data_IF_343578196721
#
_entry.id   IF_343578196721
#
_cell.length_a   1.000
_cell.length_b   1.000
_cell.length_c   1.000
_cell.angle_alpha   90.00
_cell.angle_beta   90.00
_cell.angle_gamma   90.00
#
_symmetry.space_group_name_H-M   'P 1'
#
loop_
_entity.id
_entity.type
_entity.pdbx_description
1 polymer ?
#
# COMPACT_ATOMS: atom_id res chain seq x y z
N UNK A 1 -12.08 83.97 24.84
CA UNK A 1 -11.99 82.74 25.40
C UNK A 1 -12.95 80.99 25.07
N UNK A 2 -12.83 80.51 24.12
CA UNK A 2 -13.60 79.51 23.26
C UNK A 2 -12.75 78.23 23.56
N UNK A 3 -13.94 77.23 24.80
CA UNK A 3 -13.27 76.42 24.78
C UNK A 3 -13.86 75.20 23.99
N UNK A 4 -12.59 74.33 23.17
CA UNK A 4 -12.70 73.56 22.10
C UNK A 4 -13.34 71.84 22.62
N UNK A 5 -14.53 71.40 22.95
CA UNK A 5 -14.28 70.20 23.33
C UNK A 5 -14.32 69.21 22.85
N UNK A 6 -12.67 68.52 22.74
CA UNK A 6 -12.53 67.31 21.60
C UNK A 6 -13.43 66.00 22.56
N UNK A 7 -14.42 65.49 21.47
CA UNK A 7 -14.66 63.90 21.64
C UNK A 7 -13.81 62.50 21.38
N UNK A 8 -13.51 62.35 22.25
CA UNK A 8 -12.52 61.33 21.38
C UNK A 8 -13.87 60.12 21.21
N UNK A 9 -13.84 59.88 19.83
CA UNK A 9 -14.05 58.96 19.40
C UNK A 9 -13.58 57.28 19.44
N UNK A 10 -13.85 56.35 20.79
CA UNK A 10 -12.57 55.47 20.80
C UNK A 10 -13.45 54.55 19.61
N UNK A 11 -13.13 54.17 18.16
CA UNK A 11 -13.33 52.61 17.62
C UNK A 11 -12.69 51.46 18.38
N UNK A 12 -13.86 50.86 19.20
CA UNK A 12 -13.49 49.33 19.64
C UNK A 12 -13.29 48.76 17.92
N UNK A 13 -12.15 48.32 17.74
CA UNK A 13 -11.89 47.43 16.69
C UNK A 13 -11.89 46.17 17.34
N UNK A 14 -13.77 45.43 17.23
CA UNK A 14 -13.86 44.19 17.25
C UNK A 14 -13.00 43.32 17.07
N UNK A 15 -11.82 43.01 17.14
CA UNK A 15 -10.84 41.46 16.72
C UNK A 15 -11.78 40.26 16.69
N UNK A 16 -12.41 39.99 15.75
CA UNK A 16 -12.72 38.88 15.47
C UNK A 16 -11.72 37.67 15.48
N UNK A 17 -11.23 37.63 16.79
CA UNK A 17 -10.34 36.13 16.92
C UNK A 17 -10.91 35.04 16.15
N UNK A 18 -10.36 35.23 15.07
CA UNK A 18 -10.22 33.57 14.45
C UNK A 18 -9.92 32.57 15.57
N UNK A 19 -10.65 31.49 15.72
CA UNK A 19 -10.12 30.64 16.54
C UNK A 19 -9.07 29.89 16.09
N UNK A 20 -7.74 30.15 16.65
CA UNK A 20 -6.34 29.64 16.57
C UNK A 20 -6.92 28.55 17.71
N UNK A 21 -7.11 27.21 17.11
CA UNK A 21 -7.28 26.00 18.27
C UNK A 21 -6.05 26.14 18.50
N UNK A 22 -5.38 26.81 19.71
CA UNK A 22 -4.23 26.34 20.39
C UNK A 22 -4.29 24.84 20.85
N UNK A 23 -3.03 24.15 20.09
CA UNK A 23 -3.02 22.85 20.19
C UNK A 23 -3.11 22.41 22.11
N UNK A 24 -4.15 21.58 22.31
CA UNK A 24 -4.13 21.64 23.65
C UNK A 24 -3.69 19.65 24.15
N UNK A 25 -3.07 19.07 23.33
CA UNK A 25 -2.82 17.89 23.70
C UNK A 25 -2.20 17.05 23.14
N UNK A 26 -1.33 15.77 23.58
CA UNK A 26 -1.16 14.81 22.62
C UNK A 26 -2.32 13.69 22.35
N UNK A 27 -2.62 13.45 21.52
CA UNK A 27 -3.80 12.97 21.10
C UNK A 27 -4.78 13.50 20.16
N UNK A 28 -4.63 15.02 19.65
CA UNK A 28 -5.75 15.63 19.28
C UNK A 28 -5.47 15.08 17.98
N UNK A 29 -6.90 15.21 17.37
CA UNK A 29 -6.99 14.90 15.40
C UNK A 29 -6.41 15.91 15.06
N UNK A 30 -5.23 15.76 13.84
CA UNK A 30 -4.51 16.98 13.31
C UNK A 30 -5.72 17.76 12.47
N UNK A 31 -7.23 17.23 12.61
CA UNK A 31 -8.20 17.88 11.79
C UNK A 31 -9.45 17.69 12.51
N UNK A 32 -9.72 18.67 12.90
CA UNK A 32 -11.09 19.12 13.71
C UNK A 32 -12.42 19.29 13.35
N UNK A 33 -12.52 19.76 12.00
CA UNK A 33 -13.75 20.35 11.12
C UNK A 33 -13.50 18.89 10.53
N UNK A 34 -15.09 18.53 10.82
CA UNK A 34 -15.27 17.30 9.63
C UNK A 34 -15.97 17.78 8.76
N UNK A 35 -15.33 17.56 7.08
CA UNK A 35 -15.65 18.22 6.33
C UNK A 35 -17.03 18.32 6.15
N UNK A 36 -17.41 19.93 5.89
CA UNK A 36 -18.65 20.24 5.64
C UNK A 36 -19.20 19.14 4.14
N UNK A 37 -20.94 18.83 4.88
CA UNK A 37 -21.48 18.00 4.08
C UNK A 37 -21.47 18.65 2.50
N UNK A 38 -21.99 17.54 1.34
CA UNK A 38 -21.75 18.24 -0.15
C UNK A 38 -22.60 17.24 -0.86
N UNK A 39 -22.26 17.74 -2.14
CA UNK A 39 -22.82 16.44 -3.05
C UNK A 39 -22.28 15.14 -3.49
N UNK A 40 -21.24 14.63 -2.72
CA UNK A 40 -20.71 13.59 -2.71
C UNK A 40 -20.69 12.59 -1.43
N UNK A 41 -20.53 13.54 0.12
CA UNK A 41 -21.01 13.08 0.89
C UNK A 41 -22.00 13.93 1.66
N UNK A 42 -22.74 13.13 2.52
CA UNK A 42 -23.90 13.57 3.57
C UNK A 42 -23.31 14.05 5.37
N UNK A 43 -23.90 14.42 5.69
CA UNK A 43 -23.39 14.79 6.71
C UNK A 43 -23.37 13.50 7.63
N UNK A 44 -23.89 12.36 7.22
CA UNK A 44 -23.37 10.72 8.27
C UNK A 44 -21.66 10.49 7.86
N UNK A 45 -21.14 11.02 6.91
CA UNK A 45 -20.46 10.68 6.25
C UNK A 45 -20.67 9.91 4.57
N UNK A 46 -21.79 9.47 5.00
CA UNK A 46 -21.78 7.96 3.55
C UNK A 46 -22.56 8.76 2.26
N UNK A 47 -21.39 7.87 1.78
CA UNK A 47 -21.85 8.31 -0.28
C UNK A 47 -23.10 9.09 -0.30
N UNK A 48 -23.02 10.66 -1.35
CA UNK A 48 -23.78 10.82 -1.65
C UNK A 48 -24.46 10.92 -2.76
N UNK A 49 -25.15 11.33 -3.37
CA UNK A 49 -25.74 11.79 -4.97
C UNK A 49 -24.87 11.54 -6.13
N UNK A 50 -23.69 11.98 -5.98
CA UNK A 50 -22.75 12.59 -6.94
C UNK A 50 -21.29 11.48 -6.07
N UNK A 51 -21.64 10.94 -5.45
CA UNK A 51 -20.55 9.90 -5.16
C UNK A 51 -19.56 9.39 -6.27
N UNK A 52 -18.35 9.10 -6.02
CA UNK A 52 -17.39 8.65 -7.03
C UNK A 52 -16.30 7.52 -6.04
N UNK A 53 -16.10 7.04 -7.06
CA UNK A 53 -14.89 6.16 -6.36
C UNK A 53 -14.21 5.40 -7.45
N UNK A 54 -12.34 5.85 -7.45
CA UNK A 54 -11.51 5.44 -9.05
C UNK A 54 -11.85 3.64 -8.84
N UNK A 55 -11.42 3.35 -9.76
CA UNK A 55 -11.44 1.51 -10.11
C UNK A 55 -10.03 1.51 -10.64
N UNK A 56 -9.45 0.25 -9.78
CA UNK A 56 -8.07 0.06 -10.70
C UNK A 56 -8.05 -1.35 -10.81
N UNK A 57 -8.18 -2.51 -12.01
CA UNK A 57 -8.22 -3.41 -12.13
C UNK A 57 -6.67 -4.23 -12.67
N UNK A 58 -6.45 -5.22 -12.20
CA UNK A 58 -5.11 -6.01 -12.35
C UNK A 58 -5.02 -7.05 -12.58
N UNK A 59 -3.44 -7.53 -13.57
CA UNK A 59 -3.42 -8.79 -14.11
C UNK A 59 -1.56 -8.60 -13.48
N UNK A 60 -1.60 -9.82 -12.45
CA UNK A 60 -0.23 -10.03 -12.07
C UNK A 60 0.41 -11.11 -12.62
N UNK A 61 2.01 -11.22 -12.62
CA UNK A 61 2.27 -12.68 -12.87
C UNK A 61 3.82 -12.27 -11.78
N UNK A 62 3.76 -13.16 -10.62
CA UNK A 62 5.13 -12.87 -10.04
C UNK A 62 5.75 -14.19 -9.88
N UNK A 63 6.55 -14.54 -9.48
CA UNK A 63 7.63 -15.65 -9.67
C UNK A 63 8.44 -15.56 -7.75
N UNK A 64 8.48 -16.47 -7.34
CA UNK A 64 9.60 -16.62 -6.25
C UNK A 64 10.47 -17.29 -6.66
N UNK A 65 11.56 -16.54 -5.96
CA UNK A 65 13.19 -17.08 -6.13
C UNK A 65 13.09 -17.76 -4.97
N UNK A 66 13.86 -18.92 -4.53
CA UNK A 66 13.85 -19.70 -3.34
C UNK A 66 15.06 -19.86 -3.51
N UNK A 67 16.34 -19.72 -4.35
CA UNK A 67 17.84 -19.70 -4.05
C UNK A 67 18.00 -18.48 -3.68
N UNK A 68 17.37 -17.43 -4.04
CA UNK A 68 18.10 -16.00 -3.45
C UNK A 68 17.22 -15.68 -2.92
N UNK A 69 15.95 -15.83 -2.32
CA UNK A 69 14.94 -15.57 -1.50
C UNK A 69 14.47 -14.25 -1.83
N UNK A 70 14.17 -13.89 -3.22
CA UNK A 70 13.81 -12.85 -4.17
C UNK A 70 11.64 -13.20 -4.68
N UNK A 71 11.33 -12.14 -4.82
CA UNK A 71 9.66 -12.26 -5.67
C UNK A 71 9.99 -10.95 -6.55
N UNK A 72 9.88 -11.43 -7.83
CA UNK A 72 9.91 -10.50 -8.52
C UNK A 72 7.90 -10.57 -9.79
N UNK A 73 8.21 -9.32 -10.69
CA UNK A 73 6.28 -9.37 -11.45
C UNK A 73 6.43 -8.37 -12.34
N UNK A 74 5.46 -8.82 -13.08
CA UNK A 74 5.14 -8.23 -14.13
C UNK A 74 3.46 -7.98 -13.53
N UNK A 75 3.04 -6.32 -13.41
CA UNK A 75 1.50 -6.03 -13.98
C UNK A 75 1.17 -5.02 -14.28
N UNK A 76 -0.14 -5.69 -15.27
CA UNK A 76 -0.79 -4.95 -15.97
C UNK A 76 -1.63 -4.79 -14.75
N UNK A 77 -2.04 -2.77 -15.15
CA UNK A 77 -3.17 -1.87 -14.26
C UNK A 77 -4.20 -1.54 -15.19
N UNK A 78 -5.10 -1.33 -15.60
CA UNK A 78 -6.15 -0.35 -15.77
C UNK A 78 -7.08 0.36 -14.86
N UNK A 79 -6.66 1.32 -14.67
CA UNK A 79 -6.98 2.31 -14.47
C UNK A 79 -8.55 3.60 -14.58
N UNK A 80 -9.26 3.32 -14.38
CA UNK A 80 -10.71 3.88 -14.80
C UNK A 80 -10.80 5.07 -13.89
N UNK A 81 -11.11 6.38 -14.33
CA UNK A 81 -11.26 7.83 -13.74
C UNK A 81 -12.41 7.61 -13.97
N UNK A 82 -12.87 7.69 -12.72
CA UNK A 82 -14.06 8.19 -12.37
C UNK A 82 -14.73 9.63 -11.59
N UNK A 83 -13.13 10.68 -11.47
CA UNK A 83 -13.67 11.32 -10.73
C UNK A 83 -14.44 12.67 -11.75
N UNK A 84 -14.94 13.78 -10.96
CA UNK A 84 -15.11 14.61 -12.33
C UNK A 84 -14.12 15.82 -12.53
N UNK A 85 -13.19 15.41 -13.02
CA UNK A 85 -11.78 16.07 -13.18
C UNK A 85 -10.62 15.03 -13.90
N UNK A 86 -9.97 15.90 -14.82
CA UNK A 86 -8.59 15.02 -15.70
C UNK A 86 -7.21 14.77 -14.59
N UNK A 87 -7.29 13.90 -14.87
CA UNK A 87 -5.72 13.34 -13.98
C UNK A 87 -5.07 13.24 -14.65
N UNK A 88 -3.66 13.86 -15.09
CA UNK A 88 -2.50 14.09 -15.86
C UNK A 88 -1.16 13.29 -15.12
N UNK A 89 -1.23 12.44 -13.38
CA UNK A 89 -0.50 11.65 -13.56
C UNK A 89 -1.27 10.81 -12.06
N UNK A 90 -0.93 9.51 -12.34
CA UNK A 90 -0.97 8.88 -11.44
C UNK A 90 0.00 8.14 -10.08
N UNK A 91 -0.65 7.66 -9.15
CA UNK A 91 0.65 7.55 -8.18
C UNK A 91 0.24 6.40 -7.64
N UNK A 92 1.25 5.51 -7.29
CA UNK A 92 1.46 3.77 -6.98
C UNK A 92 2.24 4.01 -6.02
N UNK A 93 2.22 3.30 -4.52
CA UNK A 93 2.39 3.07 -3.23
C UNK A 93 3.51 1.75 -3.77
N UNK A 94 4.62 1.96 -3.12
CA UNK A 94 5.86 1.09 -3.15
C UNK A 94 6.10 0.94 -1.48
N UNK A 95 5.40 0.05 -0.92
CA UNK A 95 5.62 -0.21 0.34
C UNK A 95 6.75 -0.89 0.85
N UNK A 96 7.69 -1.97 0.13
CA UNK A 96 8.90 -2.25 -0.06
C UNK A 96 10.10 -1.09 0.41
N UNK A 97 9.46 -0.15 -0.18
CA UNK A 97 11.13 1.05 -0.14
C UNK A 97 10.82 1.59 1.04
N UNK A 98 10.04 0.75 2.38
CA UNK A 98 10.07 0.94 3.80
C UNK A 98 11.62 0.77 4.36
N UNK A 99 11.88 -0.63 3.44
CA UNK A 99 12.84 -1.32 3.47
C UNK A 99 14.20 -1.10 2.84
N UNK A 100 14.40 -0.19 2.08
CA UNK A 100 15.50 0.45 1.52
C UNK A 100 16.49 0.89 2.34
N UNK A 101 17.42 0.99 1.85
CA UNK A 101 18.59 1.34 2.69
C UNK A 101 18.50 3.01 3.15
N UNK A 102 17.94 3.78 2.35
CA UNK A 102 17.92 5.56 2.14
C UNK A 102 16.21 5.25 2.77
N UNK A 103 15.46 4.52 3.09
CA UNK A 103 13.87 4.68 3.25
C UNK A 103 13.82 5.73 4.58
N UNK A 104 12.93 6.86 4.04
CA UNK A 104 12.29 7.98 5.20
C UNK A 104 12.54 7.34 6.70
N UNK A 105 11.26 6.25 7.04
CA UNK A 105 11.64 5.56 8.49
C UNK A 105 13.44 5.16 8.61
N UNK A 106 14.04 4.35 7.75
CA UNK A 106 15.47 4.22 7.97
C UNK A 106 15.68 6.00 8.44
N UNK A 107 15.61 7.08 8.04
CA UNK A 107 16.55 8.37 8.69
C UNK A 107 15.59 9.23 9.53
N UNK A 108 13.93 8.80 10.08
CA UNK A 108 13.51 9.58 10.68
C UNK A 108 13.41 8.46 11.95
N UNK A 109 13.53 7.57 11.79
CA UNK A 109 13.15 6.28 12.97
C UNK A 109 14.10 6.83 14.74
N UNK A 110 13.36 7.57 15.71
CA UNK A 110 14.07 7.36 16.36
C UNK A 110 14.82 5.97 17.32
N UNK A 111 15.60 5.75 18.02
CA UNK A 111 16.29 5.05 18.64
C UNK A 111 16.37 5.32 20.11
N UNK A 112 15.51 4.67 21.45
CA UNK A 112 16.52 5.12 22.51
C UNK A 112 17.21 3.75 23.27
N UNK A 113 18.59 4.80 23.54
CA UNK A 113 19.63 3.89 24.26
C UNK A 113 19.19 3.73 25.23
N UNK A 114 19.24 2.33 25.85
CA UNK A 114 19.09 1.68 27.22
C UNK A 114 20.49 1.24 27.84
N UNK A 115 20.51 1.14 29.07
CA UNK A 115 21.79 0.84 29.74
C UNK A 115 22.12 -0.70 29.33
N UNK A 116 21.36 -1.43 28.96
CA UNK A 116 20.97 -3.21 28.68
C UNK A 116 20.32 -3.07 27.39
N UNK A 117 20.53 -4.09 26.46
CA UNK A 117 19.72 -4.28 24.86
C UNK A 117 19.93 -5.63 24.78
N UNK A 118 19.40 -6.75 24.45
CA UNK A 118 19.69 -7.34 23.56
C UNK A 118 20.20 -7.30 22.41
N UNK A 119 21.25 -7.77 21.97
CA UNK A 119 22.08 -7.38 20.22
C UNK A 119 21.39 -6.96 19.43
N UNK A 120 20.17 -8.29 18.98
CA UNK A 120 19.25 -8.13 18.11
C UNK A 120 18.32 -7.10 17.48
N UNK A 121 18.24 -6.14 18.61
CA UNK A 121 17.29 -4.87 19.22
C UNK A 121 18.79 -3.56 18.59
N UNK A 122 19.76 -3.85 18.68
CA UNK A 122 20.91 -3.18 18.12
C UNK A 122 20.98 -3.27 16.48
N UNK A 123 20.85 -4.57 16.02
CA UNK A 123 20.81 -5.20 14.45
C UNK A 123 20.29 -4.16 13.36
N UNK A 124 18.67 -4.09 14.04
CA UNK A 124 18.24 -3.23 13.40
C UNK A 124 18.53 -1.97 12.66
N UNK A 125 18.61 -0.70 13.96
CA UNK A 125 19.17 0.79 13.66
C UNK A 125 20.29 0.93 13.36
N UNK A 126 21.20 -0.27 13.77
CA UNK A 126 22.63 -0.12 13.17
C UNK A 126 22.87 -0.60 11.65
N UNK A 127 21.94 -0.98 10.84
CA UNK A 127 21.93 -1.75 9.88
C UNK A 127 23.31 -2.84 9.66
N UNK A 128 23.22 -3.52 10.58
CA UNK A 128 23.84 -4.80 10.67
C UNK A 128 23.63 -5.84 9.70
N UNK A 129 22.50 -5.87 9.37
CA UNK A 129 21.79 -7.11 8.60
C UNK A 129 22.58 -6.89 6.76
N UNK A 130 22.57 -5.57 6.66
CA UNK A 130 23.35 -4.99 5.54
C UNK A 130 22.48 -5.52 4.14
N UNK A 131 21.04 -5.82 4.98
CA UNK A 131 19.70 -6.48 3.38
C UNK A 131 19.52 -5.16 2.84
N UNK A 132 19.48 -5.45 1.47
CA UNK A 132 19.09 -4.98 0.31
C UNK A 132 17.66 -4.76 0.21
N UNK A 133 16.87 -4.29 1.15
CA UNK A 133 15.53 -4.25 0.49
C UNK A 133 15.12 -3.09 -0.09
N UNK A 134 13.77 -3.07 -0.33
CA UNK A 134 13.14 -2.02 -1.83
C UNK A 134 12.77 -2.73 -2.91
N UNK A 135 11.88 -2.07 -3.51
CA UNK A 135 11.42 -2.35 -5.11
C UNK A 135 12.66 -1.86 -5.72
N UNK A 136 12.91 -2.65 -6.82
CA UNK A 136 13.55 -2.52 -8.19
C UNK A 136 12.69 -2.18 -9.30
N UNK A 137 12.00 -1.46 -9.74
CA UNK A 137 11.41 -0.85 -10.42
C UNK A 137 12.12 -1.18 -12.03
N UNK A 138 11.59 -1.55 -13.05
CA UNK A 138 12.73 -2.07 -13.74
C UNK A 138 12.06 -1.54 -15.15
N UNK A 139 10.69 -1.22 -15.48
CA UNK A 139 9.86 -0.80 -16.35
C UNK A 139 8.53 -0.58 -15.95
N UNK A 140 8.50 0.69 -16.65
CA UNK A 140 6.63 1.42 -16.57
C UNK A 140 6.27 1.42 -17.86
N UNK A 141 5.38 1.58 -18.31
CA UNK A 141 5.19 1.41 -19.67
C UNK A 141 3.86 1.23 -20.03
N UNK A 142 3.22 2.18 -21.18
CA UNK A 142 2.09 2.28 -21.75
C UNK A 142 1.26 0.90 -22.26
N UNK A 143 0.02 0.81 -22.89
CA UNK A 143 -0.23 -0.79 -23.35
C UNK A 143 0.08 -0.62 -24.74
N UNK A 144 0.98 0.53 -25.41
CA UNK A 144 1.97 0.55 -26.40
C UNK A 144 3.53 -0.08 -26.53
N UNK A 145 3.70 -0.60 -25.30
CA UNK A 145 5.11 -0.58 -24.94
C UNK A 145 6.13 0.25 -24.85
N UNK A 146 5.48 1.40 -24.98
CA UNK A 146 6.65 2.74 -25.00
C UNK A 146 6.92 3.12 -23.01
N UNK A 147 8.24 3.19 -22.52
CA UNK A 147 8.13 3.97 -21.36
C UNK A 147 7.38 5.35 -20.86
N UNK A 148 6.91 5.34 -19.60
CA UNK A 148 6.11 6.28 -19.08
C UNK A 148 6.99 7.03 -18.30
N UNK A 149 7.31 8.56 -18.03
CA UNK A 149 8.18 8.94 -17.06
C UNK A 149 7.56 8.93 -15.75
N UNK A 150 8.35 8.50 -14.92
CA UNK A 150 8.21 8.44 -13.22
C UNK A 150 9.06 9.10 -12.55
N UNK A 151 8.79 9.17 -11.48
CA UNK A 151 9.19 9.43 -9.98
C UNK A 151 8.93 9.00 -9.13
N UNK A 152 10.49 8.20 -8.77
CA UNK A 152 9.99 7.48 -7.26
C UNK A 152 10.45 8.43 -5.65
N UNK A 153 9.81 8.64 -5.30
CA UNK A 153 9.61 9.59 -4.03
C UNK A 153 9.60 8.63 -2.83
N UNK A 154 10.37 8.08 -1.92
CA UNK A 154 10.61 6.89 -1.10
C UNK A 154 9.48 5.98 -1.42
N UNK A 155 8.52 5.75 -0.71
CA UNK A 155 7.60 4.87 -0.83
C UNK A 155 6.12 4.70 -1.80
N UNK A 156 6.45 6.01 -2.07
CA UNK A 156 5.77 6.88 -3.18
C UNK A 156 5.95 6.66 -5.22
N UNK A 157 5.42 6.57 -6.08
CA UNK A 157 5.72 6.42 -7.01
C UNK A 157 4.68 7.52 -7.63
N UNK A 158 5.06 8.43 -8.81
CA UNK A 158 4.20 9.36 -9.61
C UNK A 158 4.49 9.07 -10.93
N UNK A 159 3.48 8.28 -11.78
CA UNK A 159 3.92 8.14 -13.17
C UNK A 159 3.01 9.24 -14.00
N UNK A 160 3.77 10.39 -14.79
CA UNK A 160 3.08 11.14 -15.83
C UNK A 160 2.23 10.86 -16.74
N UNK A 161 1.17 10.96 -17.40
CA UNK A 161 0.21 10.72 -18.54
C UNK A 161 0.33 11.30 -19.74
N UNK A 162 0.94 10.79 -21.16
CA UNK A 162 1.40 11.12 -21.82
C UNK A 162 0.08 12.24 -22.38
N UNK A 163 -1.19 12.19 -21.73
CA UNK A 163 -2.21 12.82 -21.97
C UNK A 163 -3.18 12.79 -21.04
N UNK A 164 -3.56 14.12 -20.54
CA UNK A 164 -5.00 14.17 -19.41
C UNK A 164 -5.75 13.05 -19.29
N UNK A 165 -6.33 12.02 -18.62
CA UNK A 165 -7.00 11.29 -18.70
C UNK A 165 -8.43 12.11 -17.92
N UNK A 166 -9.36 11.95 -19.05
CA UNK A 166 -10.24 12.59 -18.68
C UNK A 166 -11.62 11.85 -17.64
N UNK A 167 -12.78 12.28 -16.92
CA UNK A 167 -13.92 11.74 -16.19
C UNK A 167 -14.22 10.49 -17.23
N UNK A 168 -14.77 9.09 -16.71
CA UNK A 168 -14.96 8.13 -17.84
C UNK A 168 -13.96 7.67 -18.90
N UNK A 169 -12.59 8.29 -18.91
CA UNK A 169 -11.68 7.13 -19.60
C UNK A 169 -10.90 6.39 -18.69
N UNK A 170 -10.40 5.44 -19.27
CA UNK A 170 -9.52 4.22 -18.71
C UNK A 170 -7.87 4.31 -19.42
N UNK A 171 -7.01 4.27 -18.40
CA UNK A 171 -5.43 4.12 -18.97
C UNK A 171 -4.95 3.03 -18.49
N UNK A 172 -4.39 2.24 -19.89
CA UNK A 172 -3.70 0.63 -19.57
C UNK A 172 -2.44 1.27 -19.22
N UNK A 173 -1.57 0.50 -18.26
CA UNK A 173 0.40 0.87 -18.49
C UNK A 173 0.76 -0.62 -17.75
N UNK A 174 2.08 -0.86 -17.63
CA UNK A 174 2.36 -2.25 -16.52
C UNK A 174 3.61 -1.71 -16.13
N UNK A 175 3.74 -1.96 -15.52
CA UNK A 175 4.90 -2.36 -14.28
C UNK A 175 5.30 -3.71 -13.55
N UNK A 176 6.79 -3.54 -14.39
CA UNK A 176 7.89 -4.74 -14.05
C UNK A 176 9.14 -4.31 -12.48
N UNK A 177 8.60 -5.54 -11.60
CA UNK A 177 9.19 -4.82 -10.68
C UNK A 177 10.16 -6.18 -9.80
N UNK A 178 11.08 -5.71 -8.88
CA UNK A 178 11.41 -6.98 -7.97
C UNK A 178 12.02 -6.48 -6.70
N UNK A 179 11.98 -7.50 -5.61
CA UNK A 179 12.48 -6.73 -4.68
C UNK A 179 13.06 -8.53 -3.85
N UNK A 180 14.16 -8.00 -2.62
CA UNK A 180 14.52 -8.86 -2.02
C UNK A 180 13.83 -9.70 -0.41
N UNK A 181 13.65 -10.98 -0.62
CA UNK A 181 12.33 -11.09 0.76
C UNK A 181 13.82 -10.86 1.92
N UNK A 182 12.74 -10.01 3.04
CA UNK A 182 14.00 -10.45 4.02
C UNK A 182 13.74 -11.71 5.38
N UNK A 183 14.84 -12.25 5.90
CA UNK A 183 14.73 -12.97 6.92
C UNK A 183 13.59 -12.73 7.95
N UNK A 184 12.77 -13.10 8.40
CA UNK A 184 11.88 -12.38 9.62
C UNK A 184 12.31 -13.13 10.75
N UNK A 185 12.93 -14.05 11.25
CA UNK A 185 13.70 -14.66 11.98
C UNK A 185 14.52 -13.62 12.48
N UNK A 186 15.21 -12.99 11.45
CA UNK A 186 16.29 -11.94 12.17
C UNK A 186 16.01 -10.78 11.81
N UNK A 187 15.36 -9.98 11.01
CA UNK A 187 14.53 -8.44 10.80
C UNK A 187 13.48 -8.25 11.30
N UNK A 188 12.31 -9.83 11.64
CA UNK A 188 10.91 -9.26 12.21
C UNK A 188 10.24 -8.61 11.37
N UNK A 189 9.20 -8.58 11.67
CA UNK A 189 8.20 -8.27 10.89
C UNK A 189 7.06 -9.03 10.76
N UNK A 190 6.14 -9.01 10.18
CA UNK A 190 4.63 -9.87 9.48
C UNK A 190 5.19 -10.64 8.43
N UNK A 191 5.96 -10.26 7.35
CA UNK A 191 6.28 -10.49 5.86
C UNK A 191 7.84 -10.97 5.99
N UNK A 192 8.46 -11.70 4.85
CA UNK A 192 9.81 -12.42 5.23
C UNK A 192 9.56 -13.73 4.68
N UNK A 193 10.77 -14.32 4.67
CA UNK A 193 10.81 -15.62 4.70
C UNK A 193 11.33 -16.12 6.42
N UNK A 194 11.10 -17.67 6.33
CA UNK A 194 11.87 -18.13 7.51
C UNK A 194 12.14 -19.41 7.12
N UNK A 195 13.65 -19.51 7.58
CA UNK A 195 14.54 -21.23 7.05
C UNK A 195 14.01 -22.13 8.05
N UNK A 196 13.85 -23.30 7.29
CA UNK A 196 13.76 -24.92 8.16
C UNK A 196 14.90 -25.63 8.29
N UNK A 197 15.97 -25.62 8.95
CA UNK A 197 16.88 -26.77 9.08
C UNK A 197 16.80 -27.81 8.82
N UNK A 198 15.40 -28.47 9.37
CA UNK A 198 15.26 -30.12 9.55
C UNK A 198 15.02 -30.89 7.66
N UNK A 199 14.60 -29.59 7.10
CA UNK A 199 14.16 -29.81 5.78
C UNK A 199 14.79 -29.31 4.58
N UNK A 200 15.77 -28.35 5.38
CA UNK A 200 16.05 -26.95 4.34
C UNK A 200 15.49 -26.32 3.25
N UNK A 201 14.02 -25.96 3.77
CA UNK A 201 13.09 -25.26 3.16
C UNK A 201 12.68 -24.00 3.46
N UNK A 202 12.00 -23.07 3.27
CA UNK A 202 11.89 -21.72 3.39
C UNK A 202 10.20 -21.81 3.66
N UNK A 203 9.52 -21.39 4.45
CA UNK A 203 8.07 -20.83 4.80
C UNK A 203 8.18 -19.60 4.22
N UNK A 204 7.28 -19.08 3.46
CA UNK A 204 7.49 -17.22 2.59
C UNK A 204 5.66 -16.90 3.70
N UNK A 205 5.80 -15.79 4.35
CA UNK A 205 4.81 -14.85 4.44
C UNK A 205 4.96 -13.61 3.74
N UNK A 206 4.02 -13.14 3.01
CA UNK A 206 4.25 -12.07 1.77
C UNK A 206 2.97 -11.21 1.95
N UNK A 207 3.21 -9.93 2.26
CA UNK A 207 1.91 -9.34 2.44
C UNK A 207 2.72 -7.50 1.71
N UNK A 208 1.56 -6.89 1.11
CA UNK A 208 2.00 -5.46 0.32
C UNK A 208 3.06 -5.98 -0.99
N UNK A 209 3.33 -6.64 -1.68
CA UNK A 209 4.36 -7.26 -2.78
C UNK A 209 3.90 -6.42 -3.68
N UNK A 210 3.57 -5.97 -3.96
CA UNK A 210 3.47 -5.41 -5.69
C UNK A 210 3.08 -3.81 -5.39
N UNK A 211 3.49 -2.92 -6.40
CA UNK A 211 2.85 -1.44 -6.75
C UNK A 211 1.58 -1.31 -6.38
N UNK A 212 1.04 -0.83 -5.51
CA UNK A 212 -0.38 -0.73 -5.26
C UNK A 212 -1.09 0.92 -5.42
N UNK A 213 -2.01 1.24 -6.61
CA UNK A 213 -2.66 2.43 -6.68
C UNK A 213 -2.83 2.67 -5.59
N UNK A 214 -2.58 4.03 -5.39
CA UNK A 214 -2.94 5.35 -4.87
C UNK A 214 -4.30 5.56 -4.65
N UNK A 215 -5.20 5.38 -3.53
CA UNK A 215 -6.36 6.29 -3.82
C UNK A 215 -6.47 7.80 -4.10
N UNK A 216 -7.30 8.16 -5.07
CA UNK A 216 -7.23 9.34 -5.46
C UNK A 216 -8.95 9.75 -5.22
N UNK A 217 -9.78 10.24 -4.56
CA UNK A 217 -11.00 10.94 -3.51
C UNK A 217 -11.44 11.60 -3.36
N UNK A 218 -12.33 12.17 -3.16
CA UNK A 218 -13.50 13.24 -2.66
C UNK A 218 -13.00 14.22 -1.65
N UNK A 219 -11.98 13.73 -0.49
CA UNK A 219 -11.28 14.42 0.78
C UNK A 219 -10.13 14.81 0.37
N UNK A 220 -8.76 14.39 0.04
CA UNK A 220 -7.92 14.53 -0.31
C UNK A 220 -7.41 14.18 -1.49
N UNK A 221 -8.06 13.95 -2.32
CA UNK A 221 -7.34 13.93 -3.98
C UNK A 221 -6.16 12.55 -3.57
N UNK A 222 -5.46 12.72 -3.88
CA UNK A 222 -3.61 11.51 -4.02
C UNK A 222 -3.77 11.28 -2.56
N UNK A 223 -4.34 9.84 -2.03
CA UNK A 223 -3.46 9.63 -0.79
C UNK A 223 -2.36 9.03 -1.43
N UNK A 224 -1.11 10.16 -1.19
CA UNK A 224 0.73 9.72 -1.12
C UNK A 224 1.35 10.27 0.03
N UNK A 225 0.77 10.25 1.29
CA UNK A 225 2.05 10.52 2.06
C UNK A 225 2.82 9.16 2.14
N UNK A 226 3.85 9.54 2.76
CA UNK A 226 4.56 8.35 2.62
C UNK A 226 4.94 7.39 3.84
N UNK A 227 4.65 6.01 3.49
CA UNK A 227 4.42 5.04 4.55
C UNK A 227 5.54 4.67 5.10
N UNK A 228 5.90 5.01 6.75
CA UNK A 228 6.52 5.11 7.29
C UNK A 228 6.76 3.33 8.33
N UNK A 229 5.90 2.41 7.79
CA UNK A 229 5.86 0.96 8.58
C UNK A 229 4.58 1.34 9.88
N UNK A 230 4.13 2.43 9.60
CA UNK A 230 2.90 2.19 11.20
C UNK A 230 1.52 3.18 10.47
N UNK A 231 0.59 2.18 9.62
CA UNK A 231 -0.16 2.76 9.08
C UNK A 231 -1.33 1.73 8.15
N UNK A 232 -2.40 1.85 8.39
CA UNK A 232 -3.35 1.10 7.36
C UNK A 232 -3.24 2.07 5.84
N UNK A 233 -3.72 1.13 5.21
CA UNK A 233 -3.66 1.60 3.79
C UNK A 233 -5.26 2.17 2.61
N UNK A 234 -5.17 2.57 2.45
CA UNK A 234 -6.55 3.01 1.35
C UNK A 234 -6.20 2.34 0.42
N UNK A 235 -6.85 1.68 -0.40
CA UNK A 235 -6.53 1.56 -2.13
C UNK A 235 -7.64 1.22 -2.86
N UNK A 236 -7.45 1.57 -3.84
CA UNK A 236 -8.75 1.66 -4.88
C UNK A 236 -9.25 0.08 -5.44
N UNK A 237 -10.30 0.02 -5.15
CA UNK A 237 -10.94 -1.29 -5.22
C UNK A 237 -10.68 -1.71 -7.22
N UNK A 238 -11.04 -2.97 -6.85
CA UNK A 238 -10.58 -3.68 -8.50
C UNK A 238 -10.61 -4.89 -8.52
N UNK A 239 -10.50 -5.38 -9.54
CA UNK A 239 -10.82 -6.91 -10.25
C UNK A 239 -9.40 -7.84 -10.42
N UNK A 240 -9.00 -8.44 -10.15
CA UNK A 240 -6.88 -9.52 -9.71
C UNK A 240 -7.55 -10.78 -10.53
N UNK A 241 -6.87 -10.58 -11.67
CA UNK A 241 -5.99 -11.88 -11.92
C UNK A 241 -4.50 -12.35 -11.74
N UNK A 242 -3.87 -12.95 -11.00
CA UNK A 242 -2.90 -13.56 -10.52
C UNK A 242 -2.64 -14.83 -10.63
N UNK A 243 -1.31 -14.88 -11.60
CA UNK A 243 -0.52 -16.10 -11.62
C UNK A 243 0.80 -15.66 -10.91
N UNK A 244 0.96 -17.11 -9.84
CA UNK A 244 2.09 -17.11 -8.74
C UNK A 244 2.41 -18.34 -9.56
N UNK A 245 3.93 -17.97 -9.84
CA UNK A 245 5.45 -19.50 -9.95
C UNK A 245 6.04 -19.50 -8.63
N UNK A 246 5.80 -20.40 -8.09
CA UNK A 246 6.26 -21.00 -6.70
C UNK A 246 7.10 -22.36 -7.01
N UNK A 247 7.99 -22.90 -6.25
CA UNK A 247 8.96 -24.49 -6.55
C UNK A 247 7.53 -25.56 -5.75
N UNK A 248 7.77 -26.46 -6.80
CA UNK A 248 6.49 -27.32 -6.82
C UNK A 248 6.26 -28.02 -5.57
N UNK A 249 7.48 -27.84 -4.47
CA UNK A 249 7.35 -28.19 -3.15
C UNK A 249 6.60 -27.11 -2.33
N UNK A 250 5.89 -26.38 -2.62
CA UNK A 250 5.61 -25.11 -2.17
C UNK A 250 3.89 -25.02 -2.24
N UNK A 251 2.85 -24.86 -1.36
CA UNK A 251 1.80 -24.40 -1.35
C UNK A 251 1.53 -23.35 -1.18
N UNK A 252 0.29 -22.79 -2.16
CA UNK A 252 -0.01 -21.47 -1.97
C UNK A 252 -1.22 -20.98 -0.97
N UNK A 253 -1.17 -20.21 -0.12
CA UNK A 253 -2.35 -19.50 0.22
C UNK A 253 -2.68 -18.46 -0.28
N UNK A 254 -3.99 -17.65 -0.79
CA UNK A 254 -3.85 -16.56 -1.17
C UNK A 254 -5.28 -16.37 -1.11
N UNK A 255 -5.73 -15.10 -0.99
CA UNK A 255 -7.30 -15.17 -1.19
C UNK A 255 -7.60 -14.76 -2.78
N UNK A 256 -9.33 -14.96 -3.12
CA UNK A 256 -9.74 -15.50 -4.32
C UNK A 256 -10.18 -16.86 -4.74
N UNK A 257 -10.39 -17.48 -6.08
CA UNK A 257 -10.71 -18.36 -6.24
C UNK A 257 -9.28 -19.22 -7.47
N UNK A 258 -9.31 -20.29 -7.03
CA UNK A 258 -8.02 -21.03 -8.09
C UNK A 258 -8.86 -21.45 -9.31
N UNK A 259 -8.21 -21.13 -10.35
CA UNK A 259 -8.39 -21.06 -11.61
C UNK A 259 -7.97 -22.05 -12.52
N UNK A 260 -6.81 -22.84 -11.88
CA UNK A 260 -6.04 -24.57 -12.43
C UNK A 260 -6.08 -25.34 -11.30
N UNK A 261 -7.35 -25.82 -10.40
CA UNK A 261 -6.48 -26.82 -9.66
C UNK A 261 -6.12 -28.30 -9.68
N UNK A 262 -6.48 -28.57 -10.91
CA UNK A 262 -6.23 -29.47 -11.73
C UNK A 262 -4.38 -29.56 -12.34
N UNK A 263 -3.80 -28.55 -12.45
CA UNK A 263 -2.44 -28.43 -12.92
C UNK A 263 -1.59 -28.49 -11.35
N UNK A 264 -2.09 -27.49 -10.25
CA UNK A 264 -1.20 -27.65 -9.07
C UNK A 264 -1.45 -28.57 -7.62
N UNK A 265 -2.54 -28.85 -7.73
CA UNK A 265 -2.95 -30.00 -6.53
C UNK A 265 -2.55 -31.91 -7.21
N UNK A 266 -2.58 -32.20 -6.31
CA UNK A 266 -2.83 -33.84 -6.27
C UNK A 266 -3.81 -34.33 -6.60
N UNK A 267 -4.62 -35.78 -7.14
CA UNK A 267 -5.40 -36.00 -6.95
C UNK A 267 -6.37 -36.55 -5.44
N UNK A 268 -5.97 -36.55 -4.79
CA UNK A 268 -5.85 -36.66 -3.71
C UNK A 268 -6.41 -35.11 -3.15
N UNK A 269 -5.80 -34.11 -3.25
CA UNK A 269 -6.52 -32.81 -2.79
C UNK A 269 -7.32 -32.48 -3.69
N UNK A 270 -7.21 -32.79 -5.18
CA UNK A 270 -7.98 -32.34 -5.55
C UNK A 270 -9.94 -33.23 -5.03
N UNK A 271 -9.95 -34.09 -5.17
CA UNK A 271 -10.65 -35.12 -3.93
C UNK A 271 -11.47 -34.23 -2.87
N UNK A 272 -10.61 -33.61 -2.24
CA UNK A 272 -10.32 -32.94 -1.02
C UNK A 272 -11.09 -31.38 -1.07
N UNK A 273 -10.55 -31.05 -2.29
CA UNK A 273 -10.57 -29.69 -2.47
C UNK A 273 -12.62 -29.44 -2.98
N UNK A 274 -12.80 -30.60 -3.76
CA UNK A 274 -14.00 -30.54 -4.41
C UNK A 274 -15.65 -30.77 -2.80
N UNK A 275 -14.70 -31.94 -2.26
CA UNK A 275 -15.73 -31.76 -1.15
C UNK A 275 -15.63 -30.92 -0.29
N UNK A 276 -14.25 -29.94 0.09
CA UNK A 276 -14.73 -29.15 0.78
C UNK A 276 -15.75 -27.63 0.16
N UNK A 277 -15.71 -27.85 -1.20
CA UNK A 277 -16.83 -26.78 -1.85
C UNK A 277 -18.50 -26.84 -1.94
N UNK A 278 -18.51 -27.90 -1.05
CA UNK A 278 -20.20 -28.76 -1.08
C UNK A 278 -20.15 -28.84 0.80
N UNK A 279 -19.17 -28.97 1.28
CA UNK A 279 -19.63 -29.38 2.89
C UNK A 279 -19.52 -28.06 3.51
N UNK A 280 -20.04 -27.42 4.61
CA UNK A 280 -20.01 -26.30 5.11
C UNK A 280 -19.91 -27.01 6.69
N UNK A 281 -20.22 -27.91 7.14
CA UNK A 281 -20.76 -27.93 8.47
C UNK A 281 -19.26 -28.63 9.35
N UNK A 282 -18.39 -29.15 8.73
CA UNK A 282 -16.90 -29.49 8.83
C UNK A 282 -15.69 -29.28 8.10
N UNK A 283 -14.67 -28.18 8.97
CA UNK A 283 -13.11 -28.30 8.45
C UNK A 283 -12.80 -29.27 7.52
N UNK A 284 -12.30 -28.80 6.11
CA UNK A 284 -11.79 -30.00 5.50
C UNK A 284 -10.76 -29.59 5.18
N UNK A 285 -9.51 -30.63 5.63
CA UNK A 285 -7.75 -30.00 4.97
C UNK A 285 -7.46 -30.42 3.38
N UNK A 286 -7.39 -29.61 2.69
CA UNK A 286 -7.29 -30.00 1.62
C UNK A 286 -6.03 -30.89 1.48
N UNK A 287 -4.32 -29.94 2.43
CA UNK A 287 -3.34 -30.26 2.43
C UNK A 287 -3.33 -30.62 3.98
N UNK A 288 -2.40 -32.01 3.90
CA UNK A 288 -1.84 -32.02 5.70
C UNK A 288 -0.79 -32.19 6.24
N UNK A 289 -0.42 -32.25 7.05
CA UNK A 289 0.81 -31.80 7.71
C UNK A 289 1.70 -33.13 7.40
N UNK A 290 1.20 -34.50 6.90
CA UNK A 290 2.47 -35.06 6.69
C UNK A 290 2.22 -34.92 4.94
N UNK A 291 1.87 -34.42 4.47
CA UNK A 291 2.36 -33.84 2.78
C UNK A 291 3.17 -32.64 2.83
#
# INVERSE_FOLDING_TARGET
>A
MKYRIALLFILQVGVLAAQDNKWQGKFEQLDQTLPTPNSYRSSSGAPGVNYWQQRADYVIAAELNDDNQSLSGTETITYYNNAPEELRYLWLQLDQNLMAPNSMTKQTQGFTVRDSIAAKFIAGPTNAYDFKGGYNIKSVKDAAGKDLPKVINYTMMRVDLPKPLKTGETFVFSVEWSYNINDRMMMGGRSGSEFFPEDGNYVYTIAQWFPRMCVFDDYEGWQNKQYLGAGEFALVFGNYRVRLTVPSDHIVGATGWIQNPKEVLTKEQIERFETARKTFDKQTWIVTEEE
#
